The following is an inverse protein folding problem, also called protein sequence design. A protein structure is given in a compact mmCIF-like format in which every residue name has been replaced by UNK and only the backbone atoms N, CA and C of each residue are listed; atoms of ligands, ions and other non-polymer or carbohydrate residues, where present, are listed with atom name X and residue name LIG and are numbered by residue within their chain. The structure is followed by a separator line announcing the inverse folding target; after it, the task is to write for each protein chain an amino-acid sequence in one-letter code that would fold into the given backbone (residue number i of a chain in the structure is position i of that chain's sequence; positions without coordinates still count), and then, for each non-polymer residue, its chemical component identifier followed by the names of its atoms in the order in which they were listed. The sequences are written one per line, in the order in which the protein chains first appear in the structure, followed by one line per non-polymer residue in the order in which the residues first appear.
data_IF_518485283573
#
_entry.id   IF_518485283573
#
_cell.length_a   1.000
_cell.length_b   1.000
_cell.length_c   1.000
_cell.angle_alpha   90.00
_cell.angle_beta   90.00
_cell.angle_gamma   90.00
#
_symmetry.space_group_name_H-M   'P 1'
#
loop_
_entity.id
_entity.type
_entity.pdbx_description
1 polymer ?
#
# COMPACT_ATOMS: atom_id res chain seq x y z
N UNK A 1 1.14 -17.86 -26.27
CA UNK A 1 0.77 -18.44 -25.18
C UNK A 1 0.53 -18.25 -24.34
N UNK A 2 -1.02 -18.68 -23.80
CA UNK A 2 -1.82 -18.83 -22.80
C UNK A 2 -1.27 -18.99 -21.35
N UNK A 3 -1.32 -18.06 -20.48
CA UNK A 3 -1.39 -18.01 -19.12
C UNK A 3 -2.76 -18.87 -18.39
N UNK A 4 -2.16 -20.21 -18.28
CA UNK A 4 -3.20 -20.73 -16.93
C UNK A 4 -3.06 -19.81 -16.00
N UNK A 5 -4.28 -18.97 -15.74
CA UNK A 5 -5.16 -18.29 -14.64
C UNK A 5 -5.16 -19.95 -13.86
N UNK A 6 -4.52 -20.05 -12.91
CA UNK A 6 -5.08 -21.38 -11.52
C UNK A 6 -5.79 -20.18 -10.89
N UNK A 7 -7.26 -20.32 -10.76
CA UNK A 7 -8.17 -19.21 -9.83
C UNK A 7 -8.31 -19.78 -8.63
N UNK A 8 -7.23 -19.62 -7.41
CA UNK A 8 -7.68 -19.33 -5.73
C UNK A 8 -8.63 -18.35 -5.93
N UNK A 9 -9.76 -18.70 -5.48
CA UNK A 9 -10.64 -17.88 -5.04
C UNK A 9 -11.28 -17.37 -4.14
N UNK A 10 -10.23 -17.09 -3.29
CA UNK A 10 -10.02 -16.65 -1.86
C UNK A 10 -8.89 -15.55 -2.34
N UNK A 11 -7.88 -15.30 -2.98
CA UNK A 11 -6.49 -14.56 -2.64
C UNK A 11 -6.73 -13.27 -3.06
N UNK A 12 -6.83 -12.09 -1.94
CA UNK A 12 -6.97 -10.31 -2.15
C UNK A 12 -5.99 -9.81 -2.57
N UNK A 13 -6.32 -9.61 -4.13
CA UNK A 13 -5.74 -8.71 -4.56
C UNK A 13 -4.78 -7.56 -3.80
N UNK A 14 -3.23 -7.71 -3.72
CA UNK A 14 -3.19 -6.40 -2.45
C UNK A 14 -2.62 -5.45 -3.29
N UNK A 15 -1.62 -5.41 -4.57
CA UNK A 15 -1.17 -4.49 -5.34
C UNK A 15 -1.33 -4.62 -6.76
N UNK A 16 -1.11 -4.08 -7.58
CA UNK A 16 -0.99 -4.15 -9.28
C UNK A 16 0.22 -3.47 -9.46
N UNK A 17 1.33 -4.43 -10.29
CA UNK A 17 2.47 -3.19 -10.93
C UNK A 17 2.15 -3.08 -12.72
N UNK A 18 2.80 -1.79 -12.33
CA UNK A 18 2.84 -0.59 -13.60
C UNK A 18 4.48 -0.87 -13.90
N UNK A 19 4.38 -0.11 -15.30
CA UNK A 19 5.99 0.13 -15.86
C UNK A 19 6.08 1.35 -16.06
N UNK A 20 7.31 1.67 -15.61
CA UNK A 20 7.23 3.23 -15.80
C UNK A 20 7.49 4.06 -14.54
N UNK A 21 7.43 5.12 -14.62
CA UNK A 21 7.40 6.10 -13.32
C UNK A 21 6.19 6.66 -13.25
N UNK A 22 5.85 6.54 -11.37
CA UNK A 22 4.39 7.20 -11.19
C UNK A 22 3.92 8.07 -12.15
N UNK A 23 2.63 7.75 -12.12
CA UNK A 23 1.86 8.68 -13.04
C UNK A 23 0.61 9.01 -12.56
N UNK A 24 -0.50 9.96 -12.40
CA UNK A 24 -1.71 10.14 -11.86
C UNK A 24 -2.91 9.49 -12.16
N UNK A 25 -2.27 8.21 -13.02
CA UNK A 25 -2.91 7.26 -13.66
C UNK A 25 -3.13 5.68 -12.56
N UNK A 26 -3.70 5.72 -11.91
CA UNK A 26 -4.32 4.38 -11.93
C UNK A 26 -4.55 3.57 -12.34
N UNK A 27 -4.44 2.17 -12.66
CA UNK A 27 -5.27 1.41 -13.39
C UNK A 27 -6.45 1.18 -12.73
N UNK A 28 -7.43 1.34 -13.46
CA UNK A 28 -9.08 1.80 -12.98
C UNK A 28 -9.54 0.58 -12.49
N UNK A 29 -9.30 -0.41 -13.30
CA UNK A 29 -9.61 -1.69 -13.01
C UNK A 29 -9.57 -2.35 -10.95
N UNK A 30 -8.47 -1.62 -11.16
CA UNK A 30 -7.69 -1.98 -9.59
C UNK A 30 -8.34 -0.92 -8.77
N UNK A 31 -8.29 0.28 -8.98
CA UNK A 31 -9.42 1.24 -8.44
C UNK A 31 -10.68 0.57 -7.84
N UNK A 32 -11.56 0.13 -8.63
CA UNK A 32 -12.92 -0.23 -8.60
C UNK A 32 -12.52 -1.91 -7.73
N UNK A 33 -11.70 -2.73 -8.04
CA UNK A 33 -11.77 -3.58 -7.10
C UNK A 33 -11.46 -3.11 -5.53
N UNK A 34 -10.58 -2.46 -5.34
CA UNK A 34 -10.40 -1.35 -3.93
C UNK A 34 -11.43 -1.63 -3.40
N UNK A 35 -12.42 -0.22 -4.05
CA UNK A 35 -13.42 0.29 -3.64
C UNK A 35 -14.70 -0.79 -3.39
N UNK A 36 -14.41 -1.86 -4.05
CA UNK A 36 -15.28 -3.06 -4.14
C UNK A 36 -15.23 -4.04 -3.02
N UNK A 37 -13.62 -3.91 -2.44
CA UNK A 37 -12.98 -4.59 -1.42
C UNK A 37 -13.00 -4.50 -0.28
N UNK A 38 -13.05 -2.96 -0.25
CA UNK A 38 -12.84 -1.76 0.69
C UNK A 38 -11.60 -2.31 1.32
N UNK A 39 -10.55 -1.59 0.85
CA UNK A 39 -8.96 -1.86 0.38
C UNK A 39 -8.11 -1.18 -0.19
N UNK A 40 -7.11 -0.59 0.85
CA UNK A 40 -6.10 0.06 0.35
C UNK A 40 -5.53 0.15 -1.07
N UNK A 41 -5.41 1.10 -2.01
CA UNK A 41 -4.92 1.15 -3.46
C UNK A 41 -3.27 1.56 -3.23
N UNK A 42 -2.53 0.00 -3.94
CA UNK A 42 -1.14 0.05 -3.84
C UNK A 42 -0.72 -0.50 -5.06
N UNK A 43 0.36 0.41 -5.69
CA UNK A 43 1.18 0.21 -6.92
C UNK A 43 2.75 0.16 -6.73
N UNK A 44 2.87 -0.94 -7.76
CA UNK A 44 4.17 -0.94 -7.95
C UNK A 44 4.70 -0.52 -9.00
N UNK A 45 5.59 0.85 -9.15
CA UNK A 45 5.59 1.24 -10.37
C UNK A 45 7.09 0.56 -11.32
N UNK A 46 7.16 -0.28 -11.47
CA UNK A 46 8.31 -0.80 -11.74
C UNK A 46 9.47 -0.18 -13.18
N UNK A 47 10.66 0.17 -13.03
CA UNK A 47 11.61 0.76 -13.80
C UNK A 47 12.64 -0.69 -14.30
N UNK A 48 13.69 -0.31 -15.03
CA UNK A 48 14.54 -1.53 -15.43
C UNK A 48 14.99 -2.69 -14.01
N UNK A 49 15.61 -1.50 -13.01
CA UNK A 49 16.53 -2.17 -11.82
C UNK A 49 15.58 -1.77 -10.28
N UNK A 50 15.03 -0.72 -10.85
CA UNK A 50 14.27 0.39 -9.35
C UNK A 50 12.74 0.29 -9.62
N UNK A 51 12.07 0.46 -8.50
CA UNK A 51 10.34 0.69 -8.64
C UNK A 51 10.24 1.31 -7.44
N UNK A 52 9.11 2.21 -7.75
CA UNK A 52 8.66 2.90 -6.83
C UNK A 52 7.06 2.57 -6.08
N UNK A 53 6.46 2.57 -4.83
CA UNK A 53 5.32 1.80 -4.07
C UNK A 53 4.51 2.85 -3.87
N UNK A 54 3.59 3.45 -4.58
CA UNK A 54 2.48 4.27 -4.20
C UNK A 54 1.29 3.40 -3.56
N UNK A 55 1.39 3.96 -2.32
CA UNK A 55 -0.07 3.76 -1.37
C UNK A 55 -1.02 4.79 -1.50
N UNK A 56 -2.30 4.14 -1.60
CA UNK A 56 -3.08 5.60 -1.86
C UNK A 56 -4.50 5.23 -0.79
N UNK A 57 -5.34 6.12 -0.27
CA UNK A 57 -6.37 5.62 0.75
C UNK A 57 -7.74 5.95 0.40
N UNK A 58 -8.14 6.85 -0.23
CA UNK A 58 -8.69 7.94 -0.27
C UNK A 58 -10.31 7.39 -0.38
N UNK A 59 -10.32 6.11 -0.75
CA UNK A 59 -11.88 5.32 -0.41
C UNK A 59 -11.32 4.61 1.23
N UNK A 60 -10.51 4.21 1.30
CA UNK A 60 -10.44 3.81 3.04
C UNK A 60 -10.79 4.71 3.90
N UNK A 61 -10.63 6.20 3.27
CA UNK A 61 -10.59 7.17 4.41
C UNK A 61 -11.81 7.40 4.39
N UNK A 62 -12.88 7.24 3.48
CA UNK A 62 -13.81 7.43 3.11
C UNK A 62 -14.68 6.15 4.45
N UNK A 63 -14.38 5.32 4.10
CA UNK A 63 -15.26 4.46 5.14
C UNK A 63 -14.58 4.35 6.68
N UNK A 64 -13.74 4.54 6.61
CA UNK A 64 -12.76 4.35 7.97
C UNK A 64 -12.88 5.78 8.47
N UNK A 65 -13.66 6.77 8.03
CA UNK A 65 -13.78 8.33 7.87
C UNK A 65 -13.35 8.88 10.01
N UNK A 66 -13.79 7.92 10.87
CA UNK A 66 -13.79 8.21 12.22
C UNK A 66 -12.47 7.59 12.94
N UNK A 67 -11.69 7.04 12.08
CA UNK A 67 -10.23 6.54 12.16
C UNK A 67 -9.67 7.17 11.86
N UNK A 68 -9.32 7.58 10.66
CA UNK A 68 -8.34 8.48 9.89
C UNK A 68 -8.55 10.16 10.40
N UNK A 69 -9.53 10.64 11.01
CA UNK A 69 -9.90 11.59 11.78
C UNK A 69 -8.77 11.75 12.76
N UNK A 70 -8.66 10.57 13.84
CA UNK A 70 -8.03 10.66 14.79
C UNK A 70 -6.28 10.83 14.54
N UNK A 71 -6.06 11.62 14.97
CA UNK A 71 -4.26 12.20 14.86
C UNK A 71 -3.60 11.07 15.23
N UNK A 72 -3.79 9.84 16.20
CA UNK A 72 -2.53 8.88 16.65
C UNK A 72 -2.87 7.77 15.86
N UNK A 73 -4.50 7.92 15.23
CA UNK A 73 -4.38 6.78 14.10
C UNK A 73 -3.61 7.01 12.89
N UNK A 74 -3.40 8.13 12.30
CA UNK A 74 -2.74 8.63 11.63
C UNK A 74 -0.93 8.91 11.70
N UNK A 75 -0.76 9.27 12.47
CA UNK A 75 0.68 9.25 12.95
C UNK A 75 0.90 7.53 13.19
N UNK A 76 0.40 6.61 13.47
CA UNK A 76 0.40 5.42 14.50
C UNK A 76 0.47 4.70 12.44
N UNK A 77 0.05 4.59 11.48
CA UNK A 77 0.66 4.54 10.49
C UNK A 77 1.70 5.33 9.45
N UNK A 78 1.95 6.22 9.35
CA UNK A 78 3.35 6.93 9.10
C UNK A 78 4.18 6.42 9.53
N UNK A 79 4.33 6.08 11.28
CA UNK A 79 5.08 5.75 11.98
C UNK A 79 5.38 3.98 11.52
N UNK A 80 4.50 3.39 10.83
CA UNK A 80 4.88 1.76 10.96
C UNK A 80 4.78 1.55 9.17
N UNK A 81 4.59 2.70 8.26
CA UNK A 81 5.36 2.60 6.89
C UNK A 81 6.78 3.30 6.71
N UNK A 82 7.32 3.67 7.91
CA UNK A 82 8.63 4.11 8.12
C UNK A 82 9.02 2.89 8.58
N UNK A 83 8.43 2.28 9.37
CA UNK A 83 9.98 0.67 9.89
C UNK A 83 9.87 0.37 8.48
N UNK A 84 9.01 0.38 7.54
CA UNK A 84 8.67 -0.55 6.31
C UNK A 84 9.78 0.05 5.33
N UNK A 85 9.97 1.54 5.23
CA UNK A 85 10.62 1.93 4.26
C UNK A 85 12.21 1.77 4.46
N UNK A 86 12.62 1.84 6.35
CA UNK A 86 13.62 1.85 6.47
C UNK A 86 14.38 -0.05 6.33
N UNK A 87 13.39 -0.85 6.62
CA UNK A 87 13.64 -2.22 6.25
C UNK A 87 13.88 -2.42 4.61
N UNK A 88 13.15 -1.84 3.62
CA UNK A 88 13.55 -1.93 2.30
C UNK A 88 14.77 -1.34 1.44
N UNK A 89 15.06 0.49 2.22
CA UNK A 89 15.53 1.18 1.64
C UNK A 89 17.19 0.95 1.94
N UNK A 90 17.49 -0.03 3.15
CA UNK A 90 18.73 -0.78 3.25
C UNK A 90 19.87 -0.77 2.07
N UNK A 91 18.63 -1.37 1.18
CA UNK A 91 19.33 -2.19 -0.05
C UNK A 91 19.45 -1.15 -1.25
N UNK A 92 19.40 0.08 -1.46
CA UNK A 92 19.35 0.88 -2.26
C UNK A 92 20.11 2.56 -1.62
N UNK A 93 20.68 3.41 -2.34
CA UNK A 93 21.61 3.81 -1.79
C UNK A 93 20.83 5.15 -2.66
N UNK A 94 19.98 5.05 -3.47
CA UNK A 94 18.81 5.58 -3.64
C UNK A 94 17.15 5.95 -3.68
N UNK A 95 17.33 5.20 -2.69
CA UNK A 95 16.48 4.95 -1.61
C UNK A 95 15.71 6.48 -1.20
N UNK A 96 14.09 6.91 -1.57
CA UNK A 96 13.77 7.95 -0.62
C UNK A 96 12.52 7.91 -0.50
N UNK A 97 11.35 8.72 0.26
CA UNK A 97 10.19 8.60 0.38
C UNK A 97 9.58 9.80 0.87
N UNK A 98 8.14 9.69 0.45
CA UNK A 98 6.98 11.02 0.84
C UNK A 98 6.06 10.27 1.70
N UNK A 99 6.46 10.64 3.40
CA UNK A 99 5.03 9.32 3.99
C UNK A 99 4.48 10.84 4.89
N UNK A 100 3.00 11.00 4.55
CA UNK A 100 1.73 11.59 4.93
C UNK A 100 0.92 10.52 5.11
N UNK A 101 -0.17 10.76 5.99
CA UNK A 101 -1.61 9.71 6.16
C UNK A 101 -2.53 9.57 5.05
N UNK A 102 -1.93 11.15 4.08
CA UNK A 102 -3.05 11.19 3.39
C UNK A 102 -2.87 10.53 1.83
N UNK A 103 -1.31 10.03 2.07
CA UNK A 103 -0.63 9.56 0.65
C UNK A 103 1.23 9.15 1.26
N UNK A 104 1.41 8.37 0.41
CA UNK A 104 2.34 7.55 0.63
C UNK A 104 3.15 6.83 -0.61
N UNK A 105 4.60 7.45 -0.87
CA UNK A 105 5.15 6.58 -2.20
C UNK A 105 6.76 6.94 -1.39
N UNK A 106 7.47 5.37 -1.91
CA UNK A 106 8.84 4.99 -1.59
C UNK A 106 9.14 4.77 -2.74
N UNK A 107 10.16 5.94 -3.07
CA UNK A 107 11.32 5.87 -4.25
C UNK A 107 12.49 5.06 -4.45
N UNK A 108 12.77 4.64 -5.16
CA UNK A 108 13.83 3.94 -6.01
C UNK A 108 14.56 2.62 -5.04
N UNK A 109 13.30 2.01 -4.80
CA UNK A 109 13.59 0.52 -4.30
C UNK A 109 14.23 -0.10 -5.10
N UNK A 110 14.83 -1.66 -4.73
CA UNK A 110 15.45 -2.63 -5.76
C UNK A 110 13.73 -3.31 -6.14
N UNK A 111 13.81 -3.57 -7.48
CA UNK A 111 12.26 -4.25 -8.04
C UNK A 111 12.02 -5.11 -6.92
N UNK A 112 12.64 -6.25 -6.27
CA UNK A 112 12.12 -7.40 -5.83
C UNK A 112 11.53 -6.64 -4.44
N UNK A 113 12.39 -5.96 -3.98
CA UNK A 113 12.17 -5.58 -2.66
C UNK A 113 11.22 -4.59 -2.61
N UNK A 114 10.32 -4.00 -3.44
CA UNK A 114 9.70 -3.31 -3.86
C UNK A 114 7.87 -3.72 -3.83
N UNK A 115 7.87 -4.83 -4.50
CA UNK A 115 6.66 -6.18 -4.27
C UNK A 115 6.86 -6.47 -2.92
N UNK A 116 7.69 -6.34 -1.91
CA UNK A 116 7.25 -7.13 -0.80
C UNK A 116 7.34 -5.69 0.41
N UNK A 117 7.82 -4.70 -0.08
CA UNK A 117 7.30 -3.57 0.24
C UNK A 117 5.46 -3.58 0.02
N UNK A 118 5.58 -3.25 -0.82
CA UNK A 118 4.07 -3.07 -1.40
C UNK A 118 2.62 -4.31 -0.61
N UNK A 119 3.21 -5.57 -0.44
CA UNK A 119 2.54 -6.57 0.63
C UNK A 119 2.95 -5.76 1.53
N UNK A 120 3.72 -5.55 2.11
CA UNK A 120 3.76 -5.23 3.63
C UNK A 120 3.23 -3.67 4.38
N UNK A 121 3.16 -2.61 3.33
CA UNK A 121 2.14 -1.73 3.37
C UNK A 121 0.52 -2.58 3.43
N UNK A 122 0.19 -2.63 2.51
CA UNK A 122 -1.15 -3.29 2.40
C UNK A 122 -1.38 -3.97 3.63
N UNK A 123 -0.59 -5.24 4.43
CA UNK A 123 -1.20 -6.40 5.52
C UNK A 123 -0.77 -5.00 6.54
N UNK A 124 -0.23 -4.18 6.62
CA UNK A 124 -0.15 -3.09 7.84
C UNK A 124 -1.17 -2.18 8.11
N UNK A 125 -1.84 -1.48 6.95
CA UNK A 125 -2.73 -0.99 6.50
C UNK A 125 -4.21 -1.50 7.01
N UNK A 126 -4.44 -2.84 6.50
CA UNK A 126 -5.48 -3.35 7.01
C UNK A 126 -5.42 -3.79 8.37
N UNK A 127 -4.13 -4.67 9.33
CA UNK A 127 -3.85 -4.76 10.51
C UNK A 127 -4.12 -3.82 11.61
N UNK A 128 -3.61 -2.89 11.38
CA UNK A 128 -4.05 -1.05 11.85
C UNK A 128 -5.51 -0.78 11.79
N UNK A 129 -5.92 -0.90 11.30
CA UNK A 129 -7.42 -0.55 11.09
C UNK A 129 -8.04 -1.74 11.60
N UNK A 130 -7.87 -3.25 12.05
CA UNK A 130 -8.47 -4.27 12.61
C UNK A 130 -8.41 -4.20 13.94
N UNK A 131 -7.00 -3.31 13.96
CA UNK A 131 -6.54 -3.43 15.41
C UNK A 131 -7.47 -2.23 16.47
N UNK A 132 -7.68 -0.89 15.73
CA UNK A 132 -8.37 -0.02 16.47
C UNK A 132 -9.50 -0.31 16.56
N UNK A 133 -10.83 -1.13 15.59
CA UNK A 133 -11.63 -1.63 15.50
C UNK A 133 -12.08 -2.69 16.59
N UNK A 134 -10.94 -3.56 16.88
CA UNK A 134 -10.72 -4.06 18.22
C UNK A 134 -10.68 -3.77 19.42
N UNK A 135 -9.87 -2.58 19.36
CA UNK A 135 -10.27 -1.83 20.53
C UNK A 135 -11.64 -1.21 21.25
N UNK A 136 -11.88 -0.87 20.15
CA UNK A 136 -13.63 0.17 20.05
C UNK A 136 -14.96 -0.78 20.77
N UNK A 137 -14.34 -2.26 20.30
CA UNK A 137 -15.28 -3.45 20.78
C UNK A 137 -14.97 -3.89 22.32
N UNK A 138 -13.79 -3.24 22.79
CA UNK A 138 -13.94 -4.46 24.20
C UNK A 138 -14.58 -2.99 25.29
N UNK A 139 -15.38 -3.53 26.37
CA UNK A 139 -16.60 -2.71 27.19
C UNK A 139 -15.29 -1.97 27.65
#
# INVERSE_FOLDING_TARGET
MTAKHTKNHNSVVKFVSARGRPTLLVPGKHLHYCDENHIPIVIVWKRTVYADVTWLYDSLALMHRDLFEREEFRLNIEERAEKIYEQYAANSKRAARAITHHFMTLYDLKAEDAEKAACDLFDMTMGIIQEYRNRERRP
#
